data_IF_767223943695
#
_entry.id   IF_767223943695
#
_cell.length_a   1.000
_cell.length_b   1.000
_cell.length_c   1.000
_cell.angle_alpha   90.00
_cell.angle_beta   90.00
_cell.angle_gamma   90.00
#
_symmetry.space_group_name_H-M   'P 1'
#
loop_
_entity.id
_entity.type
_entity.pdbx_description
1 polymer ?
#
# COMPACT_ATOMS: atom_id res chain seq x y z
N UNK A 1 5.57 -2.55 -16.44
CA UNK A 1 5.59 -2.33 -14.85
C UNK A 1 5.88 -0.89 -15.39
N UNK A 2 4.72 -0.08 -14.43
CA UNK A 2 4.68 1.59 -14.44
C UNK A 2 5.21 2.28 -13.44
N UNK A 3 5.91 2.62 -12.73
CA UNK A 3 6.31 3.81 -11.63
C UNK A 3 6.15 5.11 -12.22
N UNK A 4 4.62 5.49 -11.59
CA UNK A 4 4.28 6.97 -11.61
C UNK A 4 5.10 8.38 -10.32
N UNK A 5 5.22 8.81 -10.85
CA UNK A 5 6.08 9.53 -9.70
C UNK A 5 5.38 10.68 -9.57
N UNK A 6 4.22 11.23 -10.47
CA UNK A 6 3.74 12.62 -9.89
C UNK A 6 3.45 13.04 -8.62
N UNK A 7 2.97 11.59 -7.84
CA UNK A 7 2.50 12.42 -6.35
C UNK A 7 3.32 12.21 -5.51
N UNK A 8 4.58 13.16 -5.82
CA UNK A 8 6.05 13.66 -4.81
C UNK A 8 6.45 14.75 -4.36
N UNK A 9 6.45 14.95 -2.96
CA UNK A 9 6.13 16.53 -2.40
C UNK A 9 8.01 17.08 -3.58
N UNK A 10 7.75 18.49 -3.69
CA UNK A 10 6.80 19.26 -3.21
C UNK A 10 5.39 19.61 -4.21
N UNK A 11 4.76 18.49 -4.63
CA UNK A 11 3.98 18.58 -5.25
C UNK A 11 3.81 19.99 -6.58
N UNK A 12 4.69 19.95 -7.28
CA UNK A 12 4.94 21.55 -8.22
C UNK A 12 3.93 20.96 -9.63
N UNK A 13 3.59 20.23 -9.47
CA UNK A 13 2.04 20.76 -11.22
C UNK A 13 1.42 21.54 -11.10
N UNK A 14 1.18 21.75 -12.22
CA UNK A 14 -0.08 22.88 -12.58
C UNK A 14 -1.54 22.82 -11.99
N UNK A 15 -1.69 21.84 -11.08
CA UNK A 15 -2.60 21.21 -10.92
C UNK A 15 -4.64 22.08 -11.55
N UNK A 16 -4.43 23.30 -11.37
CA UNK A 16 -5.57 23.85 -12.08
C UNK A 16 -5.66 23.79 -13.72
N UNK A 17 -4.64 23.78 -14.54
CA UNK A 17 -4.10 23.73 -15.61
C UNK A 17 -4.80 22.08 -15.95
N UNK A 18 -4.93 21.31 -15.10
CA UNK A 18 -5.31 19.76 -15.32
C UNK A 18 -6.50 19.53 -14.32
N UNK A 19 -7.11 20.34 -14.66
CA UNK A 19 -8.66 20.86 -13.82
C UNK A 19 -8.88 20.41 -12.70
N UNK A 20 -8.00 21.05 -12.00
CA UNK A 20 -8.34 20.54 -10.09
C UNK A 20 -9.04 21.26 -9.88
N UNK A 21 -10.23 21.98 -9.08
CA UNK A 21 -10.82 22.99 -8.98
C UNK A 21 -10.80 23.19 -7.20
N UNK A 22 -10.15 24.31 -7.04
CA UNK A 22 -10.01 24.62 -5.40
C UNK A 22 -11.60 24.78 -4.78
N UNK A 23 -12.40 25.27 -5.60
CA UNK A 23 -13.89 25.30 -4.78
C UNK A 23 -14.49 23.77 -4.51
N UNK A 24 -13.76 22.99 -4.70
CA UNK A 24 -13.74 21.70 -4.55
C UNK A 24 -13.12 21.13 -3.08
N UNK A 25 -12.90 22.02 -2.52
CA UNK A 25 -11.94 21.76 -1.00
C UNK A 25 -13.04 22.81 -0.37
N UNK A 26 -12.73 22.05 1.20
CA UNK A 26 -13.96 22.99 1.90
C UNK A 26 -12.85 24.48 2.10
N UNK A 27 -13.74 25.40 2.13
CA UNK A 27 -13.20 26.37 3.26
C UNK A 27 -12.92 26.57 4.57
N UNK A 28 -12.70 25.31 4.94
CA UNK A 28 -12.52 25.33 6.38
C UNK A 28 -11.03 24.97 6.94
N UNK A 29 -9.97 26.16 6.50
CA UNK A 29 -8.62 26.18 6.48
C UNK A 29 -7.92 25.50 6.06
N UNK A 30 -7.81 25.16 4.55
CA UNK A 30 -6.82 24.38 3.20
C UNK A 30 -6.49 25.84 2.67
N UNK A 31 -5.82 26.38 2.76
CA UNK A 31 -5.14 28.04 2.09
C UNK A 31 -4.46 27.41 0.71
N UNK A 32 -4.77 28.03 -0.48
CA UNK A 32 -4.83 28.03 -1.44
C UNK A 32 -3.07 27.55 -1.67
N UNK A 33 -2.26 26.94 -2.39
CA UNK A 33 -1.01 27.03 -2.48
C UNK A 33 -0.05 26.73 -1.34
N UNK A 34 -0.85 26.36 0.32
CA UNK A 34 -0.29 25.30 0.93
C UNK A 34 0.44 24.25 0.71
N UNK A 35 0.65 23.66 1.33
CA UNK A 35 1.72 22.24 0.94
C UNK A 35 0.21 21.30 1.26
N UNK A 36 -0.66 21.61 2.16
CA UNK A 36 -1.85 20.67 2.04
C UNK A 36 -2.94 20.59 0.79
N UNK A 37 -2.68 21.94 0.42
CA UNK A 37 -3.52 21.90 -0.77
C UNK A 37 -2.82 21.48 -1.97
N UNK A 38 -1.18 21.80 -1.99
CA UNK A 38 -0.78 21.27 -3.27
C UNK A 38 -1.48 19.71 -3.71
N UNK A 39 -0.65 18.94 -2.35
CA UNK A 39 -0.91 17.37 -1.76
C UNK A 39 -2.26 16.86 -2.09
N UNK A 40 -3.08 17.69 -1.97
CA UNK A 40 -4.46 17.10 -2.02
C UNK A 40 -4.64 17.33 -3.30
N UNK A 41 -4.87 18.01 -3.93
CA UNK A 41 -4.81 18.51 -5.88
C UNK A 41 -3.67 17.49 -6.51
N UNK A 42 -2.78 16.68 -5.69
CA UNK A 42 -1.48 16.05 -7.00
C UNK A 42 -2.37 14.57 -6.15
N UNK A 43 -3.42 13.90 -4.81
CA UNK A 43 -3.38 12.84 -4.80
C UNK A 43 -4.86 13.00 -5.83
N UNK A 44 -5.61 13.60 -6.06
CA UNK A 44 -6.40 14.01 -7.03
C UNK A 44 -6.18 14.16 -8.56
N UNK A 45 -4.95 14.26 -8.88
CA UNK A 45 -4.41 14.25 -10.30
C UNK A 45 -3.87 12.53 -10.70
N UNK A 46 -3.40 12.64 -9.60
CA UNK A 46 -3.11 10.68 -9.54
C UNK A 46 -3.94 10.09 -10.01
N UNK A 47 -5.10 10.14 -8.75
CA UNK A 47 -6.27 9.33 -9.16
C UNK A 47 -7.04 9.45 -10.31
N UNK A 48 -6.78 10.21 -10.55
CA UNK A 48 -7.53 10.18 -12.22
C UNK A 48 -6.67 10.07 -13.54
N UNK A 49 -5.70 10.19 -13.39
CA UNK A 49 -4.32 9.84 -13.92
C UNK A 49 -4.53 8.17 -14.18
N UNK A 50 -4.68 7.72 -13.22
CA UNK A 50 -4.63 6.26 -12.81
C UNK A 50 -5.96 6.05 -13.54
N UNK A 51 -6.89 6.30 -12.93
CA UNK A 51 -8.36 5.72 -13.35
C UNK A 51 -8.36 5.98 -14.83
N UNK A 52 -8.16 6.65 -15.90
CA UNK A 52 -7.97 6.97 -16.60
C UNK A 52 -6.97 5.80 -17.72
N UNK A 53 -6.34 5.52 -17.33
CA UNK A 53 -5.22 4.78 -17.98
C UNK A 53 -5.73 3.40 -17.41
N UNK A 54 -6.19 3.22 -16.54
CA UNK A 54 -6.93 1.80 -16.40
C UNK A 54 -8.02 1.65 -17.48
N UNK A 55 -8.86 2.77 -17.45
CA UNK A 55 -10.32 2.68 -18.38
C UNK A 55 -10.16 3.03 -20.00
N UNK A 56 -8.55 3.02 -20.13
CA UNK A 56 -8.00 2.94 -21.55
C UNK A 56 -7.76 1.48 -21.94
N UNK A 57 -6.63 1.03 -21.17
CA UNK A 57 -6.21 -0.24 -21.25
C UNK A 57 -6.99 -1.07 -21.17
N UNK A 58 -8.09 -0.98 -20.46
CA UNK A 58 -9.48 -2.33 -20.46
C UNK A 58 -9.80 -2.54 -21.17
N UNK A 59 -10.68 -1.18 -21.82
CA UNK A 59 -11.05 -1.14 -23.63
C UNK A 59 -10.14 -1.64 -24.47
N UNK A 60 -8.97 -1.59 -24.64
CA UNK A 60 -8.20 -2.04 -25.79
C UNK A 60 -7.80 -3.23 -25.19
N UNK A 61 -7.27 -3.96 -24.12
CA UNK A 61 -6.78 -5.01 -23.56
C UNK A 61 -8.18 -5.67 -22.63
N UNK A 62 -9.17 -6.35 -22.87
CA UNK A 62 -10.08 -6.89 -21.81
C UNK A 62 -9.29 -7.43 -21.07
N UNK A 63 -8.60 -8.35 -21.52
CA UNK A 63 -8.18 -9.92 -21.03
C UNK A 63 -7.08 -9.41 -19.83
N UNK A 64 -6.81 -7.93 -19.66
CA UNK A 64 -5.54 -7.58 -19.06
C UNK A 64 -5.79 -8.17 -17.36
N UNK A 65 -4.95 -8.37 -16.94
CA UNK A 65 -4.53 -8.40 -15.11
C UNK A 65 -4.03 -7.37 -14.96
N UNK A 66 -4.76 -6.38 -14.07
CA UNK A 66 -4.01 -5.11 -13.65
C UNK A 66 -4.18 -5.04 -11.58
N UNK A 67 -2.67 -4.93 -11.88
CA UNK A 67 -2.42 -4.59 -10.08
C UNK A 67 -2.10 -3.45 -9.72
N UNK A 68 -2.88 -2.81 -9.16
CA UNK A 68 -2.40 -1.44 -8.72
C UNK A 68 -2.46 -0.89 -7.31
N UNK A 69 -1.40 -0.62 -6.48
CA UNK A 69 -0.39 -0.82 -5.77
C UNK A 69 0.05 0.70 -5.23
N UNK A 70 -0.22 1.35 -3.83
CA UNK A 70 0.98 2.39 -3.51
C UNK A 70 1.99 1.53 -3.24
N UNK A 71 3.27 2.50 -3.36
CA UNK A 71 4.55 1.81 -2.90
C UNK A 71 4.80 2.12 -1.31
N UNK A 72 4.58 2.66 -0.95
CA UNK A 72 4.28 3.15 0.67
C UNK A 72 3.24 4.34 0.94
N UNK A 73 2.94 4.52 2.67
CA UNK A 73 2.16 5.05 3.10
C UNK A 73 2.74 6.88 2.91
N UNK A 74 1.84 7.69 2.20
CA UNK A 74 2.68 9.33 1.91
C UNK A 74 1.28 10.17 1.53
N UNK A 75 2.00 11.22 1.09
CA UNK A 75 0.95 12.21 0.64
C UNK A 75 0.07 13.50 1.70
N UNK A 76 -0.18 14.07 1.69
CA UNK A 76 -0.94 15.03 2.47
C UNK A 76 -2.38 13.94 2.95
N UNK A 77 -2.60 14.01 4.22
CA UNK A 77 -3.57 13.39 4.34
C UNK A 77 -4.86 13.70 4.67
N UNK A 78 -6.51 13.88 4.23
CA UNK A 78 -7.64 14.36 4.27
C UNK A 78 -8.13 14.70 5.64
N UNK A 79 -7.48 15.28 6.85
CA UNK A 79 -7.78 15.71 8.38
C UNK A 79 -7.76 16.82 8.24
N UNK A 80 -9.52 17.32 7.74
CA UNK A 80 -9.56 18.32 7.80
C UNK A 80 -10.32 19.23 8.50
N UNK A 81 -10.42 20.07 9.95
CA UNK A 81 -10.79 20.69 10.77
C UNK A 81 -12.43 20.76 10.44
N UNK A 82 -13.52 19.97 11.04
CA UNK A 82 -15.00 20.40 11.00
C UNK A 82 -15.28 19.51 9.68
N UNK A 83 -14.38 18.99 8.92
CA UNK A 83 -14.96 17.49 7.85
C UNK A 83 -14.78 16.15 8.70
N UNK A 84 -13.44 16.22 9.40
CA UNK A 84 -13.19 15.28 10.15
C UNK A 84 -13.97 15.06 11.15
N UNK A 85 -14.03 13.74 11.67
CA UNK A 85 -14.35 14.08 13.10
C UNK A 85 -13.07 13.75 14.56
N UNK A 86 -12.23 13.18 13.27
CA UNK A 86 -11.11 13.46 13.87
C UNK A 86 -9.85 14.01 13.78
N UNK A 87 -9.17 14.64 14.46
CA UNK A 87 -7.78 15.43 14.86
C UNK A 87 -6.45 14.70 14.23
N UNK A 88 -6.90 13.30 14.31
CA UNK A 88 -5.68 12.43 14.28
C UNK A 88 -5.94 11.22 13.45
N UNK A 89 -4.30 10.67 12.71
CA UNK A 89 -4.82 9.37 12.04
C UNK A 89 -4.69 7.96 12.58
N UNK A 90 -5.55 7.15 12.69
CA UNK A 90 -5.77 5.88 13.24
C UNK A 90 -4.05 5.07 12.41
N UNK A 91 -3.85 4.16 13.13
CA UNK A 91 -2.16 3.44 12.84
C UNK A 91 -2.13 2.97 11.59
N UNK A 92 -3.53 2.45 10.93
CA UNK A 92 -3.80 1.55 9.82
C UNK A 92 -3.44 3.06 8.78
N UNK A 93 -4.02 4.43 8.90
CA UNK A 93 -3.90 5.14 8.09
C UNK A 93 -2.18 6.03 8.16
N UNK A 94 -1.62 5.35 9.03
CA UNK A 94 -0.10 5.76 9.13
C UNK A 94 0.73 4.81 8.78
N UNK A 95 0.03 3.51 8.06
CA UNK A 95 1.30 2.43 7.66
C UNK A 95 0.42 1.84 6.43
N UNK A 96 -0.33 1.62 6.65
CA UNK A 96 -1.36 0.84 4.81
C UNK A 96 -1.24 1.87 3.89
N UNK A 97 -0.95 1.30 2.89
CA UNK A 97 -1.18 1.36 1.47
C UNK A 97 -2.35 1.29 0.81
N UNK A 98 -2.86 1.88 -0.26
CA UNK A 98 -3.89 0.74 -1.12
C UNK A 98 -3.37 0.11 -2.06
N UNK A 99 -4.12 -1.22 -2.42
CA UNK A 99 -3.77 -2.31 -3.08
C UNK A 99 -5.14 -2.66 -4.26
N UNK A 100 -4.77 -2.89 -5.31
CA UNK A 100 -6.40 -3.68 -6.09
C UNK A 100 -5.37 -4.33 -7.33
N UNK A 101 -6.36 -5.77 -7.03
CA UNK A 101 -5.65 -6.72 -7.96
C UNK A 101 -7.30 -7.27 -9.21
N UNK A 102 -7.05 -6.54 -10.42
CA UNK A 102 -8.50 -7.01 -11.02
C UNK A 102 -7.94 -8.25 -12.02
N UNK A 103 -8.97 -8.58 -12.68
CA UNK A 103 -9.24 -9.46 -13.90
C UNK A 103 -10.38 -10.02 -13.78
N UNK A 104 -11.08 -9.88 -15.00
CA UNK A 104 -12.50 -10.39 -15.23
C UNK A 104 -13.02 -12.23 -14.96
N UNK A 105 -11.74 -12.75 -14.80
CA UNK A 105 -11.92 -13.72 -14.03
C UNK A 105 -12.01 -14.26 -12.93
N UNK A 106 -11.33 -12.82 -12.35
CA UNK A 106 -11.09 -13.15 -10.70
C UNK A 106 -12.00 -12.97 -9.89
N UNK A 107 -12.01 -13.73 -8.57
CA UNK A 107 -13.23 -13.30 -7.80
C UNK A 107 -12.54 -13.24 -6.44
N UNK A 108 -13.41 -12.86 -5.41
CA UNK A 108 -13.04 -12.59 -3.78
C UNK A 108 -12.74 -13.83 -3.57
N UNK A 109 -12.98 -15.09 -4.15
CA UNK A 109 -13.21 -15.94 -3.59
C UNK A 109 -11.39 -16.99 -3.61
N UNK A 110 -10.70 -16.58 -4.81
CA UNK A 110 -9.94 -17.09 -5.62
C UNK A 110 -8.55 -16.53 -4.63
N UNK A 111 -8.96 -15.16 -3.93
CA UNK A 111 -7.72 -14.93 -2.71
C UNK A 111 -8.63 -15.56 -1.31
N UNK A 112 -8.88 -16.53 -0.91
CA UNK A 112 -9.28 -16.99 0.44
C UNK A 112 -10.10 -16.10 1.32
N UNK A 113 -11.12 -15.39 0.62
CA UNK A 113 -11.24 -14.47 1.21
C UNK A 113 -10.34 -13.09 2.48
N UNK A 114 -9.17 -13.01 1.99
CA UNK A 114 -8.33 -12.24 2.77
C UNK A 114 -8.55 -10.79 2.51
N UNK A 115 -8.20 -10.08 3.90
CA UNK A 115 -8.50 -8.66 4.05
C UNK A 115 -7.33 -8.24 4.50
N UNK A 116 -6.29 -8.93 4.51
CA UNK A 116 -4.90 -8.38 4.61
C UNK A 116 -3.77 -8.88 4.03
N UNK A 117 -2.74 -8.17 3.49
CA UNK A 117 -2.00 -8.47 2.93
C UNK A 117 -0.42 -7.63 2.57
N UNK A 118 0.89 -8.12 1.80
CA UNK A 118 1.61 -6.86 2.10
C UNK A 118 2.36 -6.77 0.40
N UNK A 119 3.14 -6.24 0.29
CA UNK A 119 3.82 -6.29 -1.13
C UNK A 119 4.85 -7.36 -1.76
N UNK A 120 5.15 -7.92 -0.86
CA UNK A 120 5.87 -9.57 -0.29
C UNK A 120 4.65 -10.88 -1.20
N UNK A 121 3.49 -10.52 -0.66
CA UNK A 121 2.49 -11.44 -1.14
C UNK A 121 1.80 -11.39 -2.69
N UNK A 122 2.08 -10.53 -3.73
CA UNK A 122 1.90 -9.73 -4.55
C UNK A 122 2.63 -11.33 -6.27
N UNK A 123 4.16 -11.24 -5.98
CA UNK A 123 4.82 -12.27 -6.81
C UNK A 123 4.35 -13.49 -6.54
N UNK A 124 4.66 -13.93 -5.09
CA UNK A 124 3.63 -15.65 -5.04
C UNK A 124 2.06 -15.73 -5.98
N UNK A 125 1.49 -14.54 -5.83
CA UNK A 125 -0.10 -14.80 -6.51
C UNK A 125 0.20 -14.72 -7.80
N UNK A 126 1.57 -13.73 -8.02
CA UNK A 126 1.10 -13.33 -9.41
C UNK A 126 1.63 -15.32 -10.06
N UNK A 127 2.73 -15.87 -9.74
CA UNK A 127 2.74 -17.38 -9.71
C UNK A 127 1.94 -17.75 -9.73
N UNK A 128 1.10 -18.26 -8.94
CA UNK A 128 0.33 -19.04 -8.92
C UNK A 128 -0.97 -18.94 -9.54
N UNK A 129 -1.38 -17.86 -10.19
CA UNK A 129 -2.54 -17.56 -11.37
C UNK A 129 -1.96 -17.32 -12.43
N UNK A 130 -0.29 -17.41 -13.08
CA UNK A 130 -0.39 -17.51 -14.66
C UNK A 130 0.74 -18.89 -14.53
N UNK A 131 0.79 -19.35 -13.60
CA UNK A 131 2.19 -21.04 -13.52
C UNK A 131 1.35 -22.17 -14.16
N UNK A 132 1.87 -22.81 -14.96
CA UNK A 132 1.06 -24.06 -14.90
C UNK A 132 1.18 -25.25 -13.48
N UNK A 133 0.22 -25.55 -13.65
CA UNK A 133 0.28 -26.58 -12.46
C UNK A 133 1.08 -27.75 -12.11
N UNK A 134 1.82 -27.69 -11.03
CA UNK A 134 2.97 -27.98 -10.56
C UNK A 134 4.32 -27.57 -10.97
N UNK A 135 3.96 -26.38 -11.14
CA UNK A 135 5.23 -25.39 -11.31
C UNK A 135 6.03 -25.29 -9.89
N UNK A 136 7.32 -25.26 -9.33
CA UNK A 136 7.74 -24.88 -7.98
C UNK A 136 8.58 -23.31 -8.25
N UNK A 137 8.88 -22.82 -7.53
CA UNK A 137 9.23 -21.78 -6.91
C UNK A 137 9.28 -21.40 -5.81
N UNK A 138 10.83 -20.70 -5.55
CA UNK A 138 10.79 -20.13 -4.21
C UNK A 138 10.26 -18.57 -3.78
N UNK A 139 9.24 -18.62 -2.38
CA UNK A 139 8.94 -17.00 -2.02
C UNK A 139 9.26 -16.88 -0.46
N UNK A 140 9.63 -16.06 0.18
CA UNK A 140 9.25 -15.88 1.35
C UNK A 140 8.05 -15.40 2.15
N UNK A 141 6.92 -14.80 1.46
CA UNK A 141 5.60 -14.75 1.55
C UNK A 141 4.41 -15.84 0.53
N UNK A 142 4.03 -16.02 1.47
CA UNK A 142 2.66 -17.05 0.70
C UNK A 142 1.53 -15.76 -0.33
N UNK A 143 1.12 -16.89 -1.06
CA UNK A 143 0.31 -16.02 -2.36
C UNK A 143 -0.80 -15.99 -1.52
N UNK A 144 -1.67 -15.26 -2.18
CA UNK A 144 -2.84 -14.34 -1.72
C UNK A 144 -3.66 -15.66 -1.96
N UNK A 145 -3.72 -16.31 -2.55
CA UNK A 145 -4.71 -17.69 -3.02
C UNK A 145 -5.07 -18.61 -1.80
N UNK A 146 -4.22 -18.17 -0.66
CA UNK A 146 -4.30 -18.99 0.34
C UNK A 146 -4.19 -17.95 1.55
N UNK A 147 -4.77 -18.48 2.33
CA UNK A 147 -5.39 -17.65 3.62
C UNK A 147 -4.04 -17.23 4.42
N UNK A 148 -4.49 -15.74 4.90
CA UNK A 148 -3.37 -15.10 5.55
C UNK A 148 -3.90 -14.98 7.08
N UNK A 149 -3.11 -15.77 8.41
CA UNK A 149 -3.32 -15.62 9.55
C UNK A 149 -2.65 -14.29 9.75
N UNK A 150 -1.73 -13.64 9.20
CA UNK A 150 -1.05 -12.00 10.04
C UNK A 150 -0.22 -11.95 8.51
N UNK A 151 0.60 -10.76 8.77
CA UNK A 151 1.47 -10.55 7.75
C UNK A 151 2.53 -9.81 8.79
N UNK A 152 3.96 -9.78 8.61
CA UNK A 152 4.77 -9.33 8.95
C UNK A 152 5.50 -8.03 8.22
N UNK A 153 6.51 -6.80 8.55
CA UNK A 153 7.24 -6.53 7.57
C UNK A 153 8.18 -5.89 9.24
N UNK A 154 9.30 -5.53 8.54
CA UNK A 154 10.32 -5.24 9.56
C UNK A 154 9.98 -3.90 10.73
N UNK A 155 8.63 -3.03 9.92
CA UNK A 155 7.95 -1.80 10.83
C UNK A 155 7.28 -2.30 11.42
N UNK A 156 6.22 -2.86 11.23
CA UNK A 156 5.07 -3.31 11.40
C UNK A 156 4.42 -4.60 11.36
N UNK A 157 3.30 -5.05 12.01
CA UNK A 157 2.44 -6.69 11.88
C UNK A 157 0.91 -6.38 11.62
N UNK A 158 0.58 -7.16 10.91
CA UNK A 158 -1.07 -7.18 11.12
C UNK A 158 -1.71 -8.65 11.08
N UNK A 159 -2.61 -8.47 12.01
CA UNK A 159 -3.80 -9.81 11.82
C UNK A 159 -5.17 -9.42 11.43
N UNK A 160 -6.12 -10.20 11.15
CA UNK A 160 -7.17 -10.04 10.74
C UNK A 160 -7.72 -8.84 11.17
N UNK A 161 -7.91 -8.48 12.56
CA UNK A 161 -8.41 -7.67 13.52
C UNK A 161 -7.47 -6.58 13.71
N UNK A 162 -5.98 -6.29 13.81
CA UNK A 162 -5.22 -5.86 14.12
C UNK A 162 -4.25 -5.13 13.49
N UNK A 163 -3.52 -4.00 13.15
CA UNK A 163 -2.51 -3.48 13.19
C UNK A 163 -1.61 -2.92 13.98
N UNK A 164 -0.32 -3.76 14.55
CA UNK A 164 0.59 -2.46 15.16
C UNK A 164 2.30 -2.57 14.73
N UNK A 165 2.91 -1.52 14.92
CA UNK A 165 3.97 -0.28 14.97
C UNK A 165 4.99 -0.76 16.06
N UNK A 166 6.34 -1.83 15.81
CA UNK A 166 7.12 -2.11 16.06
C UNK A 166 8.15 -0.64 16.74
N UNK A 167 8.43 0.55 16.16
CA UNK A 167 9.14 1.12 16.77
C UNK A 167 7.95 2.54 17.94
N UNK A 168 7.16 2.09 17.72
CA UNK A 168 6.08 2.85 18.85
C UNK A 168 5.81 1.82 19.75
N UNK A 169 5.95 0.80 19.41
CA UNK A 169 5.30 -0.63 20.57
C UNK A 169 4.00 -0.38 20.69
N UNK A 170 3.05 0.39 19.60
CA UNK A 170 1.56 0.50 19.82
C UNK A 170 0.66 -0.51 18.53
N UNK A 171 -0.65 -0.66 18.89
CA UNK A 171 -1.71 -1.19 18.02
C UNK A 171 -2.88 -0.57 18.45
N UNK A 172 -3.87 -0.60 16.49
CA UNK A 172 -4.98 -0.45 16.76
C UNK A 172 -5.71 -1.40 16.44
N UNK A 173 -7.37 -1.24 16.45
CA UNK A 173 -7.86 -2.35 15.74
C UNK A 173 -7.65 -1.43 14.22
N UNK A 174 -8.07 -2.47 13.25
CA UNK A 174 -8.33 -2.42 11.46
C UNK A 174 -9.06 -1.90 11.00
N UNK A 175 -10.16 -1.84 12.28
CA UNK A 175 -11.94 -1.19 12.04
C UNK A 175 -11.77 -0.06 10.88
N UNK A 176 -12.58 -0.03 9.80
CA UNK A 176 -13.03 1.44 9.24
C UNK A 176 -13.89 1.91 9.70
N UNK A 177 -13.58 3.25 10.42
CA UNK A 177 -14.21 4.26 10.98
C UNK A 177 -14.01 5.79 10.71
N UNK A 178 -15.26 6.26 10.76
CA UNK A 178 -15.06 7.54 10.72
C UNK A 178 -14.38 8.71 11.78
N UNK A 179 -14.94 7.21 13.42
CA UNK A 179 -14.43 8.06 14.77
C UNK A 179 -13.49 7.57 15.13
N UNK A 180 -12.99 7.36 16.02
CA UNK A 180 -11.49 7.48 16.90
C UNK A 180 -11.75 5.64 17.43
N UNK A 181 -10.38 5.33 17.24
CA UNK A 181 -10.11 4.29 17.89
C UNK A 181 -9.30 4.06 19.13
N UNK A 182 -9.40 3.04 19.95
CA UNK A 182 -8.80 3.20 21.34
C UNK A 182 -7.18 2.79 20.77
N UNK A 183 -6.11 3.31 21.57
CA UNK A 183 -4.94 2.98 21.46
C UNK A 183 -4.59 1.64 22.30
N UNK A 184 -3.46 0.89 21.88
CA UNK A 184 -3.29 -0.06 22.77
C UNK A 184 -1.33 -0.28 23.13
N UNK A 185 -0.85 0.14 24.10
CA UNK A 185 0.40 0.52 24.22
C UNK A 185 1.32 -0.57 24.81
N UNK A 186 2.23 -0.27 24.26
CA UNK A 186 3.38 -1.60 25.17
C UNK A 186 3.18 -3.33 24.42
N UNK A 187 2.95 -3.02 23.02
CA UNK A 187 1.96 -3.66 22.20
C UNK A 187 3.31 -4.34 20.92
N UNK A 188 3.25 -5.08 21.05
CA UNK A 188 4.30 -6.24 19.99
C UNK A 188 3.90 -7.84 20.11
N UNK A 189 3.65 -8.34 18.55
CA UNK A 189 3.45 -9.78 18.40
C UNK A 189 4.50 -9.86 17.14
N UNK A 190 4.79 -11.37 17.13
CA UNK A 190 5.51 -12.18 15.82
C UNK A 190 7.07 -11.30 15.97
N UNK A 191 7.58 -10.72 16.74
CA UNK A 191 9.40 -10.45 17.18
C UNK A 191 9.94 -11.31 16.46
N UNK A 192 9.83 -12.54 16.44
CA UNK A 192 10.64 -13.36 16.07
C UNK A 192 10.81 -13.62 14.20
N UNK A 193 9.65 -13.13 13.76
CA UNK A 193 9.44 -13.22 12.67
C UNK A 193 10.03 -11.86 11.36
N UNK A 194 9.67 -10.64 12.36
CA UNK A 194 10.46 -9.29 12.33
C UNK A 194 11.57 -9.75 12.22
N UNK A 195 12.61 -10.63 13.24
CA UNK A 195 13.98 -10.17 13.07
C UNK A 195 14.70 -11.19 12.21
N UNK A 196 14.04 -12.16 11.72
CA UNK A 196 14.33 -13.22 10.84
C UNK A 196 14.17 -11.69 9.77
N UNK A 197 13.22 -11.22 9.51
CA UNK A 197 13.15 -10.21 8.08
C UNK A 197 14.35 -9.33 8.01
N UNK A 198 14.57 -8.87 9.34
CA UNK A 198 15.63 -7.66 8.98
C UNK A 198 16.77 -8.57 9.13
N UNK A 199 17.08 -10.01 9.61
CA UNK A 199 18.67 -10.41 9.10
C UNK A 199 18.71 -10.82 7.75
N UNK A 200 17.75 -11.14 7.18
CA UNK A 200 17.53 -11.82 5.56
C UNK A 200 18.44 -10.47 4.65
N UNK A 201 17.96 -9.22 4.90
CA UNK A 201 19.17 -7.89 4.55
C UNK A 201 19.68 -7.79 4.72
N UNK A 202 20.29 -7.98 6.25
CA UNK A 202 21.44 -8.12 6.57
C UNK A 202 22.18 -9.36 6.03
N UNK A 203 22.12 -10.08 6.15
CA UNK A 203 22.09 -11.41 5.32
C UNK A 203 22.87 -11.23 3.97
N UNK A 204 22.58 -10.79 2.92
CA UNK A 204 23.25 -10.30 2.08
C UNK A 204 23.65 -8.98 1.65
N UNK A 205 23.46 -8.24 2.70
CA UNK A 205 24.26 -6.86 2.57
C UNK A 205 25.93 -7.16 3.14
N UNK A 206 26.19 -8.76 4.20
CA UNK A 206 27.24 -9.38 4.89
C UNK A 206 28.17 -10.07 3.52
N UNK A 207 27.12 -10.92 2.21
CA UNK A 207 27.76 -11.64 1.11
C UNK A 207 26.79 -11.61 0.00
N UNK A 208 27.96 -10.13 -0.46
CA UNK A 208 27.58 -9.65 -1.71
C UNK A 208 27.90 -10.21 -2.55
N UNK A 209 29.10 -11.23 -2.48
CA UNK A 209 29.21 -12.49 -3.44
C UNK A 209 28.10 -13.11 -3.81
N UNK A 210 26.88 -13.10 -3.45
CA UNK A 210 25.73 -13.65 -3.61
C UNK A 210 25.34 -12.85 -4.62
N UNK A 211 25.05 -11.58 -4.70
CA UNK A 211 24.48 -10.95 -5.88
C UNK A 211 25.25 -10.58 -6.95
N UNK A 212 26.54 -10.15 -6.81
CA UNK A 212 27.18 -10.21 -8.03
C UNK A 212 27.14 -11.47 -8.98
N UNK A 213 27.17 -11.72 -10.23
CA UNK A 213 27.56 -12.69 -10.80
C UNK A 213 28.96 -12.97 -10.94
N UNK A 214 29.38 -14.30 -10.57
CA UNK A 214 30.71 -14.75 -11.36
C UNK A 214 30.89 -14.12 -12.64
N UNK A 215 30.80 -13.85 -13.52
CA UNK A 215 31.12 -12.98 -14.84
C UNK A 215 31.53 -11.68 -14.91
N UNK A 216 31.12 -10.75 -13.14
CA UNK A 216 31.16 -9.00 -13.52
C UNK A 216 32.35 -9.11 -12.18
N UNK A 217 33.46 -10.01 -11.86
CA UNK A 217 34.46 -10.39 -11.35
C UNK A 217 35.53 -10.37 -11.69
#
# INVERSE_FOLDING_TARGET
FIYTTSNHGPYLLPFEEYGFDARRLPDRGVRKDSLKYRGLACAWYADQALCRFIDEMQAAYPDSLFIVTGDHVGGEFPLIPGMTERRELLLRERLLTSFSMHHPQLTKADFAGNMIGGHMNILPTLIELIAPQGFSYYAIEKPLTERLDHVVTPYAWLTQEEVGHYQDRTAQALTVTAGTLPWQIDTEQFAEERDAYVELTAYYVRHPELLIKREDI
#
